data_IF_734507551481
#
_entry.id   IF_734507551481
#
_cell.length_a   1.000
_cell.length_b   1.000
_cell.length_c   1.000
_cell.angle_alpha   90.00
_cell.angle_beta   90.00
_cell.angle_gamma   90.00
#
_symmetry.space_group_name_H-M   'P 1'
#
loop_
_entity.id
_entity.type
_entity.pdbx_description
1 polymer ?
#
# COMPACT_ATOMS: atom_id res chain seq x y z
N UNK A 1 -19.67 -24.69 -3.19
CA UNK A 1 -18.90 -25.57 -1.50
C UNK A 1 -20.44 -25.06 -0.66
N UNK A 2 -20.30 -26.06 0.00
CA UNK A 2 -21.33 -26.11 1.00
C UNK A 2 -20.61 -26.15 2.55
N UNK A 3 -21.34 -24.48 3.05
CA UNK A 3 -20.98 -24.49 4.12
C UNK A 3 -21.44 -25.37 5.50
N UNK A 4 -21.16 -25.80 5.91
CA UNK A 4 -21.85 -26.94 7.13
C UNK A 4 -22.33 -25.98 8.33
N UNK A 5 -23.11 -25.88 8.87
CA UNK A 5 -23.39 -24.84 10.53
C UNK A 5 -22.12 -25.25 11.58
N UNK A 6 -21.12 -24.87 11.96
CA UNK A 6 -19.94 -24.61 12.58
C UNK A 6 -20.03 -23.84 13.86
N UNK A 7 -19.17 -24.10 14.89
CA UNK A 7 -18.97 -23.74 16.18
C UNK A 7 -17.55 -22.70 16.09
N UNK A 8 -17.39 -21.52 16.55
CA UNK A 8 -16.01 -21.29 16.41
C UNK A 8 -15.47 -21.77 18.14
N UNK A 9 -14.47 -22.18 17.88
CA UNK A 9 -13.68 -22.48 19.17
C UNK A 9 -12.84 -21.10 19.56
N UNK A 10 -13.32 -20.86 20.74
CA UNK A 10 -12.63 -19.19 21.40
C UNK A 10 -11.40 -19.76 21.26
N UNK A 11 -10.79 -18.49 21.51
CA UNK A 11 -9.20 -18.45 22.31
C UNK A 11 -8.33 -19.06 21.84
N UNK A 12 -8.31 -19.23 19.82
CA UNK A 12 -7.55 -19.81 19.22
C UNK A 12 -6.87 -18.26 18.51
N UNK A 13 -5.42 -18.68 18.75
CA UNK A 13 -4.55 -17.32 18.27
C UNK A 13 -4.47 -17.45 16.49
N UNK A 14 -4.58 -16.36 15.76
CA UNK A 14 -4.31 -16.78 14.27
C UNK A 14 -3.39 -15.98 13.45
N UNK A 15 -2.64 -16.33 12.71
CA UNK A 15 -1.42 -15.65 11.98
C UNK A 15 -2.12 -15.12 10.95
N UNK A 16 -2.40 -14.10 10.55
CA UNK A 16 -2.78 -13.22 9.13
C UNK A 16 -1.32 -12.70 8.81
N UNK A 17 -0.95 -13.13 7.83
CA UNK A 17 -0.21 -12.37 6.49
C UNK A 17 0.55 -10.70 6.61
N UNK A 18 1.51 -10.21 6.06
CA UNK A 18 1.95 -9.00 6.31
C UNK A 18 0.69 -8.51 5.37
N UNK A 19 0.71 -7.17 5.71
CA UNK A 19 -0.16 -5.91 4.79
C UNK A 19 0.03 -5.83 3.62
N UNK A 20 -0.84 -6.01 2.44
CA UNK A 20 -0.31 -5.84 0.98
C UNK A 20 0.10 -4.96 0.49
N UNK A 21 -0.37 -3.40 1.49
CA UNK A 21 -0.44 -2.56 1.32
C UNK A 21 1.16 -1.69 1.84
N UNK A 22 1.50 -2.20 2.36
CA UNK A 22 2.91 -1.85 2.92
C UNK A 22 4.02 -2.56 2.41
N UNK A 23 3.45 -4.21 2.08
CA UNK A 23 4.70 -5.04 1.49
C UNK A 23 4.67 -4.32 -0.17
N UNK A 24 3.62 -3.92 -1.10
CA UNK A 24 3.99 -3.32 -1.92
C UNK A 24 4.57 -2.09 -2.22
N UNK A 25 4.31 -1.40 -1.25
CA UNK A 25 5.08 -0.31 -0.62
C UNK A 25 6.86 -0.41 -0.57
N UNK A 26 7.51 -1.43 0.41
CA UNK A 26 8.97 -1.73 0.31
C UNK A 26 9.33 -2.55 0.01
N UNK A 27 8.64 -3.22 -1.04
CA UNK A 27 9.04 -4.38 -2.38
C UNK A 27 9.97 -3.12 -3.17
N UNK A 28 9.01 -2.11 -3.74
CA UNK A 28 9.16 -0.82 -4.45
C UNK A 28 10.73 -0.72 -3.90
N UNK A 29 10.68 0.05 -2.67
CA UNK A 29 11.73 0.50 -2.66
C UNK A 29 12.96 -0.11 -2.13
N UNK A 30 12.56 -1.74 -1.64
CA UNK A 30 13.66 -2.81 -1.49
C UNK A 30 14.47 -2.43 -3.26
N UNK A 31 14.00 -2.82 -4.46
CA UNK A 31 14.25 -2.34 -5.60
C UNK A 31 15.19 -1.27 -5.80
N UNK A 32 14.93 -0.23 -5.31
CA UNK A 32 15.19 1.56 -5.39
C UNK A 32 16.35 1.35 -4.98
N UNK A 33 16.44 1.01 -3.93
CA UNK A 33 18.00 1.17 -2.58
C UNK A 33 18.57 0.15 -2.14
N UNK A 34 18.19 -1.06 -2.56
CA UNK A 34 18.99 -2.94 -2.36
C UNK A 34 19.17 -3.11 -0.88
N UNK A 35 19.00 -1.66 0.17
CA UNK A 35 19.25 -2.21 1.52
C UNK A 35 18.37 -2.26 2.54
N UNK A 36 17.18 -2.72 2.10
CA UNK A 36 16.08 -2.99 2.97
C UNK A 36 15.87 -4.56 3.38
N UNK A 37 16.21 -4.91 4.33
CA UNK A 37 15.56 -6.23 4.49
C UNK A 37 14.24 -6.06 5.04
N UNK A 38 12.97 -6.70 4.42
CA UNK A 38 11.74 -7.11 5.41
C UNK A 38 11.30 -8.77 5.40
N UNK A 39 11.00 -8.61 6.40
CA UNK A 39 10.20 -9.76 7.01
C UNK A 39 8.88 -9.69 7.39
N UNK A 40 8.06 -10.55 7.37
CA UNK A 40 6.53 -10.74 6.90
C UNK A 40 6.01 -10.10 6.35
N UNK A 41 6.29 -10.26 4.90
CA UNK A 41 5.69 -9.98 3.23
C UNK A 41 3.95 -10.49 3.36
N UNK A 42 3.28 -9.98 2.83
CA UNK A 42 2.30 -10.02 2.07
C UNK A 42 1.92 -11.35 1.24
N UNK A 43 1.38 -12.97 1.85
CA UNK A 43 1.30 -13.70 0.65
C UNK A 43 -0.10 -13.88 -0.39
N UNK A 44 -0.32 -12.36 -0.10
CA UNK A 44 -1.40 -11.90 -1.33
C UNK A 44 -0.95 -11.94 -2.74
N UNK A 45 -1.79 -12.34 -3.58
CA UNK A 45 -1.27 -12.37 -5.14
C UNK A 45 -1.00 -11.30 -5.85
N UNK A 46 -1.62 -9.77 -4.93
CA UNK A 46 -0.82 -8.68 -5.63
C UNK A 46 0.33 -8.49 -5.56
N UNK A 47 0.93 -8.99 -4.04
CA UNK A 47 2.19 -8.75 -3.82
C UNK A 47 3.14 -9.89 -4.62
N UNK A 48 3.03 -11.17 -4.67
CA UNK A 48 3.85 -11.95 -5.14
C UNK A 48 4.00 -11.71 -6.83
N UNK A 49 2.90 -10.99 -7.50
CA UNK A 49 3.12 -10.65 -8.57
C UNK A 49 4.24 -9.46 -9.47
N UNK A 50 3.67 -8.64 -7.99
CA UNK A 50 4.83 -7.27 -7.63
C UNK A 50 6.17 -7.87 -7.77
N UNK A 51 6.30 -8.77 -6.92
CA UNK A 51 7.83 -9.02 -6.53
C UNK A 51 7.98 -9.90 -7.82
N UNK A 52 7.59 -10.99 -8.62
CA UNK A 52 7.69 -11.51 -9.69
C UNK A 52 7.69 -10.74 -10.72
N UNK A 53 7.35 -9.54 -10.91
CA UNK A 53 7.48 -8.48 -12.08
C UNK A 53 9.26 -7.51 -11.69
N UNK A 54 9.38 -7.17 -10.44
CA UNK A 54 10.75 -6.86 -10.33
C UNK A 54 11.72 -7.42 -10.23
N UNK A 55 11.63 -9.09 -10.26
CA UNK A 55 12.76 -10.08 -10.00
C UNK A 55 13.02 -10.11 -11.44
N UNK A 56 11.92 -10.01 -12.89
CA UNK A 56 11.66 -10.13 -13.99
C UNK A 56 12.98 -9.36 -15.00
N UNK A 57 13.58 -10.25 -15.85
CA UNK A 57 14.50 -9.77 -17.30
C UNK A 57 13.56 -10.12 -18.51
N UNK A 58 12.22 -9.90 -18.45
CA UNK A 58 10.62 -10.34 -19.75
C UNK A 58 10.76 -9.15 -19.94
N UNK A 59 10.85 -8.91 -21.37
CA UNK A 59 10.44 -7.41 -22.26
C UNK A 59 9.18 -7.33 -21.53
N UNK A 60 7.77 -8.16 -21.52
CA UNK A 60 6.99 -8.69 -21.24
C UNK A 60 6.87 -8.66 -19.99
N UNK A 61 5.94 -7.81 -18.95
CA UNK A 61 5.49 -7.76 -17.43
C UNK A 61 4.01 -8.59 -17.64
N UNK A 62 3.47 -9.31 -17.51
CA UNK A 62 1.68 -9.65 -16.98
C UNK A 62 1.76 -9.23 -15.98
N UNK A 63 0.90 -8.60 -15.31
CA UNK A 63 0.65 -8.43 -13.66
C UNK A 63 -0.84 -8.87 -13.20
N UNK A 64 -1.53 -9.48 -14.31
CA UNK A 64 -3.04 -10.04 -13.99
C UNK A 64 -3.38 -8.95 -13.81
N UNK A 65 -4.63 -9.37 -12.27
CA UNK A 65 -5.21 -8.02 -12.12
C UNK A 65 -4.83 -7.22 -10.69
N UNK A 66 -3.82 -7.21 -10.84
CA UNK A 66 -2.52 -6.79 -9.43
C UNK A 66 -2.89 -5.24 -9.41
N UNK A 67 -3.69 -4.45 -9.32
CA UNK A 67 -3.65 -3.28 -9.57
C UNK A 67 -2.75 -2.20 -8.80
N UNK A 68 -2.21 -2.34 -7.83
CA UNK A 68 -1.35 -1.84 -6.97
C UNK A 68 -0.14 -1.94 -8.01
N UNK A 69 0.32 -2.98 -7.67
CA UNK A 69 1.56 -3.68 -8.92
C UNK A 69 1.37 -2.71 -10.16
N UNK A 70 0.13 -2.61 -11.46
CA UNK A 70 0.27 -2.05 -12.52
C UNK A 70 0.69 -0.41 -12.30
N UNK A 71 0.22 0.44 -11.02
CA UNK A 71 0.70 1.94 -11.25
C UNK A 71 2.38 1.88 -10.29
N UNK A 72 2.78 0.95 -9.24
CA UNK A 72 4.18 1.21 -9.20
C UNK A 72 4.97 0.72 -9.60
N UNK A 73 4.47 -0.31 -10.93
CA UNK A 73 5.70 -0.51 -11.39
C UNK A 73 5.84 0.18 -13.07
N UNK A 74 4.74 0.91 -12.93
CA UNK A 74 4.52 1.89 -13.93
C UNK A 74 5.65 3.22 -13.89
N UNK A 75 5.36 3.36 -12.82
CA UNK A 75 6.62 4.30 -11.74
C UNK A 75 7.90 4.07 -12.09
N UNK A 76 8.30 2.61 -11.73
CA UNK A 76 9.20 2.35 -11.07
C UNK A 76 10.15 1.92 -12.37
N UNK A 77 9.45 1.59 -13.70
CA UNK A 77 10.08 1.26 -14.90
C UNK A 77 10.28 2.34 -15.57
N UNK A 78 9.71 3.55 -15.42
CA UNK A 78 9.74 5.29 -15.74
C UNK A 78 11.12 5.47 -15.60
N UNK A 79 11.76 5.24 -14.49
CA UNK A 79 13.41 5.62 -13.99
C UNK A 79 14.41 4.27 -14.13
N UNK A 80 13.58 3.34 -14.40
CA UNK A 80 15.22 2.50 -14.79
C UNK A 80 15.70 2.83 -16.29
N UNK A 81 16.99 3.39 -16.49
CA UNK A 81 17.39 3.78 -17.63
C UNK A 81 18.14 2.62 -18.49
N UNK A 82 18.06 2.65 -19.62
CA UNK A 82 18.22 1.46 -20.52
C UNK A 82 17.58 0.37 -20.83
N UNK A 83 16.06 -0.02 -19.69
CA UNK A 83 15.30 -0.79 -19.52
C UNK A 83 13.77 -0.23 -20.66
N UNK A 84 13.32 -1.68 -21.61
CA UNK A 84 12.53 -1.04 -21.69
C UNK A 84 11.72 -2.58 -21.91
N UNK A 85 9.97 -2.01 -21.29
CA UNK A 85 9.23 -2.97 -20.83
C UNK A 85 7.91 -3.11 -21.57
N UNK A 86 7.44 -3.86 -21.72
CA UNK A 86 5.72 -3.96 -22.15
C UNK A 86 4.98 -4.52 -20.71
N UNK A 87 4.45 -3.53 -20.31
CA UNK A 87 3.71 -3.77 -18.67
C UNK A 87 2.06 -4.37 -19.43
N UNK A 88 1.47 -5.49 -18.79
CA UNK A 88 -0.08 -5.54 -19.64
C UNK A 88 -0.24 -6.61 -18.20
N UNK A 89 -2.15 -6.66 -18.22
CA UNK A 89 -2.34 -8.00 -16.97
C UNK A 89 -3.81 -8.23 -17.76
N UNK A 90 -4.37 -8.73 -17.10
CA UNK A 90 -5.78 -9.27 -17.94
C UNK A 90 -7.08 -8.27 -18.16
N UNK A 91 -7.66 -8.61 -19.27
CA UNK A 91 -8.98 -8.19 -19.89
C UNK A 91 -9.39 -7.27 -19.01
N UNK A 92 -9.44 -7.81 -17.56
CA UNK A 92 -10.07 -6.24 -16.80
C UNK A 92 -9.21 -5.41 -16.41
N UNK A 93 -8.08 -6.01 -16.93
CA UNK A 93 -6.58 -4.79 -16.30
C UNK A 93 -6.99 -4.08 -17.44
N UNK A 94 -6.86 -4.18 -18.62
CA UNK A 94 -7.06 -3.63 -19.71
C UNK A 94 -8.13 -2.87 -19.85
N UNK A 95 -9.09 -2.63 -18.49
CA UNK A 95 -10.04 -2.03 -18.50
C UNK A 95 -9.83 -1.11 -17.54
N UNK A 96 -9.11 -0.88 -16.54
CA UNK A 96 -8.66 -0.04 -15.73
C UNK A 96 -8.16 1.36 -16.14
N UNK A 97 -8.40 2.48 -15.92
CA UNK A 97 -7.42 3.79 -16.71
C UNK A 97 -6.31 4.21 -15.85
N UNK A 98 -5.08 4.31 -16.33
CA UNK A 98 -3.77 5.07 -15.93
C UNK A 98 -3.61 5.83 -15.89
N UNK A 99 -4.60 6.55 -17.39
CA UNK A 99 -4.05 7.91 -17.89
C UNK A 99 -3.32 9.04 -16.88
N UNK A 100 -3.94 8.90 -15.73
CA UNK A 100 -3.63 10.28 -15.11
C UNK A 100 -2.14 10.06 -14.23
N UNK A 101 -1.58 8.51 -13.98
CA UNK A 101 -0.64 8.21 -13.88
C UNK A 101 0.54 8.26 -15.01
N UNK A 102 0.08 8.23 -15.99
CA UNK A 102 0.95 8.35 -17.04
C UNK A 102 0.93 9.87 -18.02
N UNK A 103 0.24 11.09 -17.38
CA UNK A 103 0.33 12.25 -17.94
C UNK A 103 1.52 12.54 -16.65
N UNK A 104 0.75 12.42 -15.64
CA UNK A 104 1.85 12.94 -14.45
C UNK A 104 3.47 12.65 -14.88
N UNK A 105 3.71 11.09 -15.02
CA UNK A 105 4.73 10.88 -15.48
C UNK A 105 5.87 11.20 -16.74
N UNK A 106 4.93 11.38 -17.84
CA UNK A 106 5.24 12.02 -19.39
C UNK A 106 5.76 13.61 -19.01
N UNK A 107 4.81 14.13 -18.06
CA UNK A 107 4.65 15.68 -17.17
C UNK A 107 6.32 15.63 -16.75
N UNK A 108 6.93 14.94 -16.03
CA UNK A 108 8.13 14.77 -15.89
C UNK A 108 9.00 14.37 -16.40
N UNK A 109 8.77 14.23 -17.92
CA UNK A 109 9.74 13.76 -18.93
C UNK A 109 9.56 12.37 -18.94
N UNK A 110 8.96 11.21 -18.95
CA UNK A 110 8.94 10.05 -18.79
C UNK A 110 8.53 9.19 -20.47
N UNK A 111 8.89 8.50 -20.57
CA UNK A 111 8.59 7.92 -22.32
C UNK A 111 7.82 6.92 -22.22
N UNK A 112 6.40 7.20 -21.81
CA UNK A 112 5.42 6.05 -22.47
C UNK A 112 4.49 5.92 -22.93
N UNK A 113 4.36 4.99 -23.90
CA UNK A 113 3.49 4.54 -24.69
C UNK A 113 2.20 3.56 -24.39
N UNK A 114 0.70 4.02 -25.17
CA UNK A 114 -0.05 3.43 -25.08
C UNK A 114 -0.11 2.24 -26.18
N UNK A 115 -0.31 0.75 -25.75
CA UNK A 115 0.07 -0.29 -27.35
C UNK A 115 -1.35 -0.46 -28.14
N UNK A 116 -2.42 -0.41 -27.36
CA UNK A 116 -3.60 -0.80 -27.63
C UNK A 116 -4.81 0.69 -27.75
N UNK A 117 -5.63 1.30 -26.38
CA UNK A 117 -6.21 1.90 -26.11
C UNK A 117 -5.63 3.28 -25.20
N UNK A 118 -5.68 4.42 -25.91
CA UNK A 118 -5.39 5.59 -24.82
C UNK A 118 -5.78 5.56 -23.61
N UNK A 119 -4.96 5.65 -22.29
CA UNK A 119 -5.62 6.19 -21.57
C UNK A 119 -5.50 4.26 -20.38
N UNK A 120 -4.84 3.57 -21.24
CA UNK A 120 -5.25 2.12 -20.49
C UNK A 120 -3.97 1.33 -20.80
N UNK A 121 -3.60 -0.18 -19.73
CA UNK A 121 -3.01 -1.30 -20.34
C UNK A 121 -2.81 -2.10 -21.37
N UNK A 122 -2.35 -2.23 -22.63
CA UNK A 122 -0.93 -2.03 -22.22
C UNK A 122 -0.15 -0.91 -22.51
N UNK A 123 1.11 -1.07 -21.61
CA UNK A 123 1.93 0.32 -21.62
C UNK A 123 3.06 -0.36 -22.22
N UNK A 124 3.94 0.21 -23.32
CA UNK A 124 5.42 0.55 -23.51
C UNK A 124 6.04 1.64 -22.61
N UNK A 125 6.66 0.98 -21.83
CA UNK A 125 7.63 1.92 -20.78
C UNK A 125 8.98 1.80 -21.55
N UNK A 126 9.78 3.00 -21.40
CA UNK A 126 11.10 3.25 -21.98
C UNK A 126 11.85 3.73 -20.61
N UNK A 127 12.78 3.34 -19.48
CA UNK A 127 12.96 3.98 -18.59
C UNK A 127 14.30 4.69 -19.34
N UNK A 128 14.14 5.92 -18.63
CA UNK A 128 15.21 7.08 -18.57
C UNK A 128 15.65 8.07 -17.64
N UNK A 129 16.41 8.53 -17.42
CA UNK A 129 16.40 10.36 -16.08
C UNK A 129 15.41 10.84 -16.12
N UNK A 130 14.08 11.59 -15.62
CA UNK A 130 13.02 12.57 -15.66
C UNK A 130 14.30 13.91 -14.98
N UNK A 131 13.67 14.54 -15.88
CA UNK A 131 14.18 16.05 -15.97
C UNK A 131 13.97 16.99 -15.26
N UNK A 132 12.41 16.58 -14.85
CA UNK A 132 11.38 17.42 -14.08
C UNK A 132 11.54 16.96 -12.88
N UNK A 133 11.08 17.85 -11.58
CA UNK A 133 10.95 17.68 -10.16
C UNK A 133 9.81 17.50 -9.85
N UNK A 134 9.22 18.68 -10.38
CA UNK A 134 7.28 18.91 -9.93
C UNK A 134 6.39 18.54 -10.96
N UNK A 135 5.12 18.00 -10.50
CA UNK A 135 4.28 17.79 -10.95
C UNK A 135 2.65 17.87 -10.32
N UNK A 136 1.41 18.27 -10.84
CA UNK A 136 0.81 18.38 -10.30
C UNK A 136 0.10 17.19 -10.90
N UNK A 137 -0.96 16.70 -10.06
CA UNK A 137 -2.28 15.74 -10.07
C UNK A 137 -3.57 15.73 -9.40
N UNK A 138 -4.52 15.44 -10.00
CA UNK A 138 -5.67 15.44 -9.19
C UNK A 138 -5.91 14.68 -8.37
N UNK A 139 -6.00 15.53 -6.57
CA UNK A 139 -6.21 14.41 -5.51
C UNK A 139 -7.51 13.49 -5.59
N UNK A 140 -8.51 13.46 -5.95
CA UNK A 140 -10.10 13.08 -6.39
C UNK A 140 -9.74 11.57 -6.99
N UNK A 141 -8.67 11.23 -7.33
CA UNK A 141 -8.40 10.17 -7.87
C UNK A 141 -7.72 9.05 -7.02
N UNK A 142 -7.58 7.60 -7.66
CA UNK A 142 -6.63 6.60 -6.35
C UNK A 142 -5.84 7.45 -5.88
N UNK A 143 -5.33 6.80 -4.50
CA UNK A 143 -4.19 7.21 -3.83
C UNK A 143 -3.02 6.82 -4.15
N UNK A 144 -3.23 5.28 -5.23
CA UNK A 144 -2.16 4.58 -5.45
C UNK A 144 -1.23 4.88 -7.07
N UNK A 145 -2.05 6.10 -7.44
CA UNK A 145 -1.04 6.92 -8.44
C UNK A 145 -0.33 7.58 -7.75
N UNK A 146 -0.56 8.73 -7.02
CA UNK A 146 -0.11 9.57 -5.51
C UNK A 146 0.86 9.19 -5.08
N UNK A 147 0.73 7.90 -4.20
CA UNK A 147 1.95 6.62 -3.96
C UNK A 147 2.82 6.24 -4.74
N UNK A 148 2.52 6.02 -5.86
CA UNK A 148 3.61 5.69 -6.91
C UNK A 148 4.27 6.90 -7.08
N UNK A 149 4.14 7.85 -7.38
CA UNK A 149 4.73 9.09 -7.99
C UNK A 149 5.50 9.58 -6.40
N UNK A 150 5.19 9.38 -5.01
CA UNK A 150 5.85 9.58 -3.59
C UNK A 150 6.89 8.45 -3.77
N UNK A 151 7.12 6.98 -4.49
CA UNK A 151 7.89 5.93 -4.29
C UNK A 151 9.32 5.81 -4.96
N UNK A 152 9.27 6.52 -5.86
CA UNK A 152 9.94 6.98 -7.12
C UNK A 152 11.00 8.19 -6.74
N UNK A 153 10.15 9.46 -5.91
CA UNK A 153 10.52 10.78 -5.93
C UNK A 153 12.28 10.74 -5.06
N UNK A 154 12.42 10.01 -3.86
CA UNK A 154 13.67 10.31 -3.42
C UNK A 154 15.30 9.44 -4.50
N UNK A 155 14.62 8.67 -6.15
CA UNK A 155 15.83 8.48 -6.71
C UNK A 155 15.66 9.40 -7.87
N UNK A 156 15.01 10.63 -8.14
CA UNK A 156 15.00 11.75 -9.02
C UNK A 156 15.95 12.73 -8.21
N UNK A 157 17.01 13.03 -8.99
CA UNK A 157 18.60 13.89 -8.78
C UNK A 157 17.66 15.53 -7.70
N UNK A 158 16.58 15.79 -8.02
CA UNK A 158 16.56 16.77 -7.12
C UNK A 158 14.97 16.85 -6.33
N UNK A 159 14.78 15.34 -6.46
CA UNK A 159 13.53 14.61 -5.45
C UNK A 159 12.02 15.20 -6.42
N UNK A 160 10.85 14.92 -5.60
CA UNK A 160 9.76 15.44 -6.10
C UNK A 160 8.76 16.24 -5.51
N UNK A 161 8.46 16.97 -5.83
CA UNK A 161 7.23 18.04 -5.68
C UNK A 161 6.17 17.65 -6.37
N UNK A 162 4.84 17.13 -5.50
CA UNK A 162 3.61 16.55 -5.62
C UNK A 162 2.60 17.90 -5.56
N UNK A 163 2.08 18.54 -6.20
CA UNK A 163 0.71 19.47 -6.24
C UNK A 163 -0.54 18.55 -6.95
N UNK A 164 -1.37 18.60 -5.29
CA UNK A 164 -2.71 17.71 -5.38
C UNK A 164 -3.54 18.97 -5.75
N UNK A 165 -4.83 18.68 -7.08
CA UNK A 165 -5.70 19.05 -7.06
C UNK A 165 -6.64 18.53 -6.49
N UNK A 166 -7.69 19.42 -6.01
CA UNK A 166 -9.08 19.04 -5.11
C UNK A 166 -8.71 18.90 -4.31
N UNK A 167 -9.92 18.12 -3.51
CA UNK A 167 -10.02 17.22 -2.31
C UNK A 167 -9.49 15.65 -1.98
N UNK A 168 -8.21 15.15 -1.04
CA UNK A 168 -7.72 14.35 -1.21
C UNK A 168 -8.58 13.09 -0.60
N UNK A 169 -8.60 12.28 -1.55
CA UNK A 169 -8.94 10.98 -0.98
C UNK A 169 -8.21 10.11 -0.34
N UNK A 170 -8.53 9.31 0.23
CA UNK A 170 -7.95 8.29 1.21
C UNK A 170 -6.64 8.57 1.52
N UNK A 171 -6.77 9.51 2.35
CA UNK A 171 -5.48 9.90 2.73
C UNK A 171 -4.58 9.36 3.63
N UNK A 172 -5.15 8.45 4.70
CA UNK A 172 -4.22 7.34 5.20
C UNK A 172 -3.09 6.94 4.35
N UNK A 173 -3.50 6.46 3.30
CA UNK A 173 -2.76 5.40 2.23
C UNK A 173 -1.77 6.05 1.57
N UNK A 174 -1.71 7.71 1.56
CA UNK A 174 -0.33 8.81 1.43
C UNK A 174 0.16 8.79 2.49
N UNK A 175 -0.31 9.17 3.81
CA UNK A 175 0.26 9.07 5.07
C UNK A 175 1.52 7.95 5.30
N UNK A 176 0.54 6.64 5.20
CA UNK A 176 1.17 5.18 5.10
C UNK A 176 2.34 5.31 4.19
N UNK A 177 2.11 5.55 2.95
CA UNK A 177 3.29 6.01 2.16
C UNK A 177 4.60 6.83 2.28
N UNK A 178 4.13 8.28 3.17
CA UNK A 178 5.30 8.95 3.78
C UNK A 178 6.20 8.56 4.83
N UNK A 179 5.11 7.58 6.05
CA UNK A 179 5.64 7.33 6.93
C UNK A 179 6.95 5.99 6.94
N UNK A 180 6.55 5.71 5.75
CA UNK A 180 7.55 3.95 5.45
C UNK A 180 8.73 5.24 4.77
N UNK A 181 8.69 5.68 3.73
CA UNK A 181 9.84 6.33 3.37
C UNK A 181 10.31 7.12 4.25
N UNK A 182 9.84 7.92 5.33
CA UNK A 182 10.23 8.03 6.70
C UNK A 182 11.13 7.11 7.68
N UNK A 183 10.60 5.96 7.53
CA UNK A 183 11.01 5.10 8.39
C UNK A 183 12.63 4.56 7.53
N UNK A 184 12.40 4.22 6.48
CA UNK A 184 13.78 4.55 5.61
C UNK A 184 14.45 5.10 5.17
N UNK A 185 14.39 6.19 6.03
CA UNK A 185 15.58 7.08 5.66
C UNK A 185 15.37 8.47 5.06
N UNK A 186 14.03 7.84 4.29
CA UNK A 186 13.63 9.43 3.24
C UNK A 186 13.13 10.40 3.94
N UNK A 187 13.48 11.69 3.74
CA UNK A 187 12.92 13.03 4.25
C UNK A 187 12.01 13.35 3.42
N UNK A 188 10.68 13.68 3.93
CA UNK A 188 9.42 14.02 3.15
C UNK A 188 8.51 14.93 4.02
N UNK A 189 8.00 16.26 3.50
CA UNK A 189 6.99 16.84 3.61
C UNK A 189 5.92 16.88 3.25
N UNK A 190 4.08 16.96 3.79
CA UNK A 190 3.30 17.34 3.58
C UNK A 190 2.41 18.30 4.09
N UNK A 191 2.42 19.53 3.13
CA UNK A 191 2.33 21.01 3.82
C UNK A 191 1.17 21.68 2.68
N UNK A 192 -0.09 21.72 3.43
CA UNK A 192 -1.35 22.25 2.51
C UNK A 192 -1.46 21.52 1.17
N UNK A 193 -1.38 21.53 0.10
CA UNK A 193 -1.90 20.82 -1.11
C UNK A 193 -0.62 20.05 -1.95
N UNK A 194 0.46 20.35 -0.63
CA UNK A 194 2.18 20.20 -1.35
C UNK A 194 2.60 18.73 -1.41
N UNK A 195 2.83 17.84 -1.56
CA UNK A 195 3.83 16.85 -0.83
C UNK A 195 5.41 16.90 -1.88
N UNK A 196 6.33 16.96 -0.79
CA UNK A 196 7.72 16.95 -1.27
C UNK A 196 8.17 15.65 -0.72
N UNK A 197 9.01 14.96 -1.54
CA UNK A 197 10.48 13.76 -1.32
C UNK A 197 11.26 14.60 -1.10
N UNK A 198 12.40 14.38 -0.74
CA UNK A 198 13.70 14.78 -0.86
C UNK A 198 14.33 13.93 -1.40
N UNK A 199 15.70 13.79 -2.45
CA UNK A 199 16.53 12.95 -3.18
C UNK A 199 17.40 12.68 -2.00
N UNK A 200 17.70 11.33 -2.44
CA UNK A 200 18.73 10.94 -1.36
C UNK A 200 20.09 11.34 -2.43
N UNK A 201 21.12 12.21 -1.49
CA UNK A 201 22.28 11.94 -1.56
C UNK A 201 22.78 10.83 -1.75
N UNK A 202 24.18 10.85 -2.48
CA UNK A 202 24.93 9.80 -2.31
C UNK A 202 25.67 10.01 -1.15
N UNK A 203 26.02 11.13 -0.87
CA UNK A 203 26.80 11.60 0.79
C UNK A 203 25.99 11.59 1.73
N UNK A 204 24.47 11.79 2.09
CA UNK A 204 24.15 11.13 3.09
C UNK A 204 24.19 9.89 3.61
N UNK A 205 24.58 9.52 4.89
CA UNK A 205 24.59 8.29 5.31
C UNK A 205 23.34 7.35 5.84
N UNK A 206 22.52 8.06 5.01
CA UNK A 206 21.00 7.34 4.91
C UNK A 206 21.20 5.85 4.49
N UNK A 207 21.65 5.39 3.55
CA UNK A 207 22.12 4.23 3.12
C UNK A 207 23.00 3.40 4.30
N UNK A 208 24.10 4.12 4.87
CA UNK A 208 24.21 2.81 6.41
C UNK A 208 23.23 3.53 7.46
N UNK A 209 22.45 3.59 7.44
CA UNK A 209 21.16 3.64 8.46
C UNK A 209 20.21 2.37 8.24
N UNK A 210 20.03 2.38 7.19
CA UNK A 210 18.59 1.14 6.72
C UNK A 210 19.54 -0.07 6.51
N UNK A 211 21.10 -0.50 6.96
CA UNK A 211 21.73 -1.37 6.51
C UNK A 211 21.49 -2.70 7.66
N UNK A 212 20.54 -2.31 8.71
CA UNK A 212 20.77 -3.40 9.48
C UNK A 212 19.85 -3.60 10.73
N UNK A 213 18.62 -2.80 10.42
CA UNK A 213 17.17 -3.30 11.07
C UNK A 213 15.97 -3.99 9.97
N UNK A 214 15.50 -5.16 10.09
CA UNK A 214 14.89 -5.39 9.12
C UNK A 214 13.25 -4.96 9.24
N UNK A 215 12.86 -4.32 8.14
CA UNK A 215 11.43 -3.63 8.43
C UNK A 215 10.58 -5.02 8.49
N UNK A 216 9.80 -5.06 9.51
CA UNK A 216 8.83 -6.03 9.85
C UNK A 216 7.54 -5.63 9.47
N UNK A 217 7.02 -6.33 8.26
CA UNK A 217 5.46 -5.85 8.01
C UNK A 217 4.24 -5.90 8.87
N UNK A 218 3.52 -4.92 9.70
CA UNK A 218 2.70 -5.89 10.01
C UNK A 218 1.65 -6.56 9.63
N UNK A 219 0.68 -7.31 9.81
CA UNK A 219 -0.04 -8.10 9.58
C UNK A 219 -1.29 -6.92 9.23
N UNK A 220 -2.43 -7.60 8.44
CA UNK A 220 -2.93 -6.87 7.12
C UNK A 220 -4.38 -6.51 8.07
N UNK A 221 -4.49 -5.31 8.30
CA UNK A 221 -6.20 -5.04 9.07
C UNK A 221 -7.10 -5.37 8.51
N UNK A 222 -6.95 -4.87 7.03
CA UNK A 222 -8.11 -5.71 6.06
C UNK A 222 -8.52 -6.92 6.42
N UNK A 223 -7.56 -7.77 6.28
CA UNK A 223 -8.00 -8.99 6.51
C UNK A 223 -8.36 -9.38 7.98
N UNK A 224 -7.99 -8.74 9.23
CA UNK A 224 -8.58 -8.92 10.70
C UNK A 224 -10.44 -7.87 10.57
N UNK A 225 -10.84 -8.07 9.69
CA UNK A 225 -11.95 -7.15 9.34
C UNK A 225 -12.49 -8.52 9.83
N UNK A 226 -12.38 -9.54 9.18
CA UNK A 226 -13.30 -10.99 8.73
C UNK A 226 -13.14 -11.58 10.58
N UNK A 227 -11.86 -10.90 11.23
CA UNK A 227 -11.93 -12.31 12.08
C UNK A 227 -13.00 -11.10 13.39
N UNK A 228 -12.83 -10.29 13.25
CA UNK A 228 -13.59 -8.72 14.06
C UNK A 228 -14.95 -9.13 13.87
N UNK A 229 -15.80 -9.53 12.62
CA UNK A 229 -16.96 -9.83 12.22
C UNK A 229 -17.30 -11.17 13.01
N UNK A 230 -16.48 -12.47 12.56
CA UNK A 230 -16.78 -13.65 13.86
C UNK A 230 -16.39 -13.11 15.23
N UNK A 231 -15.44 -12.68 15.84
CA UNK A 231 -15.65 -12.52 17.30
C UNK A 231 -17.27 -11.94 17.64
N UNK A 232 -17.64 -10.86 16.79
CA UNK A 232 -19.15 -9.86 17.04
C UNK A 232 -20.21 -11.00 17.20
N UNK A 233 -20.18 -11.68 15.31
CA UNK A 233 -20.71 -12.87 15.40
C UNK A 233 -21.35 -14.04 16.24
N UNK A 234 -20.09 -14.64 17.27
CA UNK A 234 -19.85 -16.03 17.48
C UNK A 234 -19.82 -15.60 18.87
N UNK A 235 -19.30 -14.22 19.75
CA UNK A 235 -18.91 -14.22 21.33
C UNK A 235 -17.96 -14.87 21.45
N UNK A 236 -17.17 -15.31 20.62
CA UNK A 236 -15.84 -16.06 21.41
C UNK A 236 -14.77 -15.39 21.31
N UNK A 237 -13.72 -15.20 22.22
CA UNK A 237 -12.51 -14.53 22.07
C UNK A 237 -12.09 -14.93 20.65
N UNK A 238 -11.23 -14.20 19.93
CA UNK A 238 -10.07 -14.55 19.00
C UNK A 238 -8.40 -13.83 18.73
N UNK A 239 -7.63 -13.91 18.75
CA UNK A 239 -6.31 -13.68 19.06
C UNK A 239 -5.66 -13.69 17.72
N UNK A 240 -5.21 -12.46 17.48
CA UNK A 240 -4.54 -12.46 16.64
C UNK A 240 -2.86 -11.68 16.48
N UNK A 241 -2.11 -12.24 15.97
CA UNK A 241 0.01 -12.42 15.79
C UNK A 241 -0.25 -11.25 14.68
N UNK A 242 0.99 -10.22 14.94
CA UNK A 242 2.06 -9.10 14.39
C UNK A 242 1.07 -7.95 14.06
N UNK A 243 0.83 -7.89 14.98
CA UNK A 243 -0.60 -6.30 15.02
C UNK A 243 0.22 -5.26 16.10
N UNK A 244 0.76 -4.58 15.81
CA UNK A 244 1.28 -3.14 16.17
C UNK A 244 0.25 -2.08 17.08
N UNK A 245 0.89 -1.98 18.18
CA UNK A 245 -0.26 -0.74 18.74
C UNK A 245 -0.55 0.92 18.38
N UNK A 246 0.46 0.71 17.01
CA UNK A 246 0.65 1.64 16.41
C UNK A 246 0.61 2.21 15.02
N UNK A 247 -0.22 1.42 14.71
CA UNK A 247 -0.36 1.36 13.07
C UNK A 247 -0.11 2.39 11.93
N UNK A 248 0.33 1.69 10.69
CA UNK A 248 0.57 2.73 9.84
C UNK A 248 -0.56 2.45 8.83
N UNK A 249 -1.70 1.18 9.04
CA UNK A 249 -2.78 1.11 8.27
C UNK A 249 -4.30 1.80 9.03
N UNK A 250 -4.73 2.58 7.90
CA UNK A 250 -6.10 3.41 8.04
C UNK A 250 -6.79 2.09 8.69
N UNK A 251 -6.70 1.41 7.84
CA UNK A 251 -8.09 0.36 8.69
C UNK A 251 -7.94 -0.38 9.87
N UNK A 252 -6.67 0.11 10.50
CA UNK A 252 -6.26 -0.15 12.42
C UNK A 252 -7.97 0.54 12.99
N UNK A 253 -8.82 1.80 12.61
CA UNK A 253 -10.38 2.37 12.77
C UNK A 253 -11.05 0.60 12.85
N UNK A 254 -10.51 -0.27 12.86
CA UNK A 254 -11.65 -1.40 13.10
C UNK A 254 -11.77 -1.57 14.68
N UNK A 255 -10.81 -0.99 15.55
CA UNK A 255 -10.90 -0.91 16.75
C UNK A 255 -12.04 -0.42 17.22
N UNK A 256 -11.98 0.82 16.74
CA UNK A 256 -12.43 1.87 17.31
C UNK A 256 -14.49 1.27 16.98
N UNK A 257 -14.46 1.52 15.26
CA UNK A 257 -15.53 0.88 15.05
C UNK A 257 -16.59 -0.46 15.44
N UNK A 258 -15.26 -1.23 16.34
CA UNK A 258 -16.23 -2.76 16.83
C UNK A 258 -16.41 -2.28 18.18
N UNK A 259 -15.58 -1.64 18.58
CA UNK A 259 -15.55 -1.31 19.70
C UNK A 259 -17.45 -0.60 20.08
N UNK A 260 -17.63 0.78 19.36
CA UNK A 260 -18.64 1.42 19.64
C UNK A 260 -19.62 1.12 19.22
N UNK A 261 -19.65 0.39 17.98
CA UNK A 261 -21.29 -0.14 17.28
C UNK A 261 -21.20 -1.94 17.58
N UNK A 262 -20.16 -3.14 17.81
CA UNK A 262 -20.20 -4.36 17.81
C UNK A 262 -20.21 -4.83 18.93
N UNK A 263 -19.33 -4.22 19.96
CA UNK A 263 -19.37 -4.28 21.16
C UNK A 263 -17.83 -5.53 21.09
N UNK A 264 -17.02 -5.22 20.08
CA UNK A 264 -15.72 -5.92 20.33
C UNK A 264 -14.26 -5.08 20.95
N UNK A 265 -13.87 -5.38 22.15
CA UNK A 265 -12.77 -4.67 22.43
C UNK A 265 -11.46 -5.36 21.96
N UNK A 266 -10.60 -4.19 21.87
CA UNK A 266 -9.35 -4.89 21.12
C UNK A 266 -7.95 -4.25 22.52
N UNK A 267 -7.65 -5.84 22.58
CA UNK A 267 -6.24 -5.55 24.11
C UNK A 267 -4.91 -6.17 23.00
N UNK A 268 -4.39 -5.07 23.17
CA UNK A 268 -2.92 -4.93 22.24
C UNK A 268 -1.79 -5.20 23.24
N UNK A 269 -1.39 -6.62 23.05
CA UNK A 269 -0.34 -6.96 23.95
C UNK A 269 1.14 -6.76 23.08
N UNK A 270 1.33 -5.45 23.71
CA UNK A 270 2.21 -4.71 22.87
C UNK A 270 4.16 -5.53 22.77
N UNK A 271 4.26 -6.62 24.15
CA UNK A 271 5.61 -7.58 23.44
C UNK A 271 5.51 -8.17 22.58
N UNK A 272 4.25 -9.17 22.20
CA UNK A 272 4.20 -10.28 21.57
C UNK A 272 3.48 -9.39 20.04
N UNK A 273 3.04 -8.52 19.82
CA UNK A 273 3.01 -7.86 18.79
C UNK A 273 1.44 -8.47 18.48
N UNK A 274 0.72 -9.02 19.64
CA UNK A 274 -0.49 -9.84 19.52
C UNK A 274 -1.40 -8.78 19.85
N UNK A 275 -3.25 -8.95 19.16
CA UNK A 275 -4.06 -8.33 20.26
C UNK A 275 -5.08 -9.57 19.64
N UNK A 276 -6.09 -9.50 21.22
CA UNK A 276 -7.34 -10.20 21.58
C UNK A 276 -8.48 -9.34 21.59
N UNK A 277 -9.32 -10.02 20.46
CA UNK A 277 -10.82 -9.44 20.42
C UNK A 277 -11.55 -10.38 21.20
N UNK A 278 -11.63 -9.25 21.93
CA UNK A 278 -13.07 -9.37 23.16
C UNK A 278 -14.28 -9.19 23.52
N UNK A 279 -15.23 -9.98 22.31
CA UNK A 279 -17.00 -9.39 22.51
C UNK A 279 -17.62 -9.68 23.68
N UNK A 280 -18.26 -8.71 23.85
CA UNK A 280 -19.08 -8.12 25.05
C UNK A 280 -20.62 -9.35 24.93
N UNK A 281 -20.74 -10.09 25.48
CA UNK A 281 -21.76 -11.22 25.32
C UNK A 281 -23.33 -10.24 25.76
N UNK A 282 -23.10 -9.34 26.17
CA UNK A 282 -24.91 -8.51 26.02
C UNK A 282 -24.88 -7.44 25.43
N UNK A 283 -24.29 -7.31 24.21
CA UNK A 283 -23.70 -5.84 23.69
C UNK A 283 -25.08 -5.60 23.28
N UNK A 284 -26.36 -4.96 22.96
CA UNK A 284 -27.01 -4.50 21.80
C UNK A 284 -26.86 -4.17 20.88
N UNK A 285 -26.80 -4.63 19.84
CA UNK A 285 -26.29 -4.03 17.90
C UNK A 285 -27.41 -2.97 17.81
N UNK A 286 -26.98 -1.79 17.45
CA UNK A 286 -27.84 -0.82 16.81
C UNK A 286 -28.38 -1.10 15.85
N UNK A 287 -29.81 -0.57 15.67
CA UNK A 287 -30.72 -0.55 14.74
C UNK A 287 -30.09 -0.03 13.05
N UNK A 288 -29.42 0.79 13.60
CA UNK A 288 -28.87 1.53 12.35
C UNK A 288 -27.20 2.40 12.74
N UNK A 289 -26.49 1.77 11.48
CA UNK A 289 -25.27 2.41 11.94
C UNK A 289 -24.65 3.20 10.51
N UNK A 290 -23.62 4.66 10.79
CA UNK A 290 -23.93 5.60 9.46
C UNK A 290 -22.47 5.70 9.78
N UNK A 291 -21.79 4.97 8.97
CA UNK A 291 -20.26 5.23 8.94
C UNK A 291 -19.49 6.25 7.86
N UNK A 292 -18.56 7.03 8.18
CA UNK A 292 -17.53 7.75 6.98
C UNK A 292 -16.39 6.66 7.09
N UNK A 293 -16.41 6.26 5.72
CA UNK A 293 -15.01 4.79 5.38
C UNK A 293 -14.52 5.76 4.66
N UNK A 294 -14.13 6.88 4.73
CA UNK A 294 -13.15 7.28 3.40
C UNK A 294 -11.38 6.91 4.36
N UNK A 295 -11.14 6.81 5.68
CA UNK A 295 -10.09 6.78 6.15
C UNK A 295 -9.97 5.20 6.59
N UNK A 296 -10.53 4.65 6.08
CA UNK A 296 -10.76 3.06 6.49
C UNK A 296 -10.81 2.29 4.63
N UNK A 297 -10.92 2.13 4.18
CA UNK A 297 -12.08 2.16 2.56
C UNK A 297 -11.95 0.87 2.10
N UNK A 298 -11.14 0.00 2.73
CA UNK A 298 -10.94 -1.33 2.36
C UNK A 298 -11.54 -2.41 3.24
N UNK A 299 -12.28 -2.04 4.16
CA UNK A 299 -13.44 -2.66 5.41
C UNK A 299 -14.25 -2.27 5.35
#
# INVERSE_FOLDING_TARGET
MLLKKSKLIGNQTIEISGSKSISNRLLILHQLFNNIEIKNLSNSQDTQLLEKALNSNSETIDIHHAGTAMRFLTSYFSIQEGKTVVLTGSERMKQRTIKFLVDALRALGAKISYLEKEGYPPLKITGKKLEKNTVTISANISSQFISSLMLIGAKLENGLEIILEGKVTSKPYLEMTLKILRTVGIANHWEGNTIKIEPIDSNNHVEKHLQNIPFIVESDWSSASYFYSLAAISRETVNLKSFKPYSLQGDSALREIYWDFFGVNTISEGAEAKISLLPEHYFNFPEKIVLNMNDCPDI
#
